data_IF_468326908759
#
_entry.id   IF_468326908759
#
_cell.length_a   1.000
_cell.length_b   1.000
_cell.length_c   1.000
_cell.angle_alpha   90.00
_cell.angle_beta   90.00
_cell.angle_gamma   90.00
#
_symmetry.space_group_name_H-M   'P 1'
#
loop_
_entity.id
_entity.type
_entity.pdbx_description
1 polymer ?
#
# COMPACT_ATOMS: atom_id res chain seq x y z
N UNK A 1 30.17 -32.83 -14.52
CA UNK A 1 29.23 -31.35 -14.58
C UNK A 1 28.51 -31.14 -12.88
N UNK A 2 28.89 -30.61 -11.93
CA UNK A 2 28.17 -30.49 -10.78
C UNK A 2 27.52 -28.74 -10.75
N UNK A 3 26.45 -28.58 -10.83
CA UNK A 3 25.41 -27.80 -10.31
C UNK A 3 26.05 -27.53 -8.94
N UNK A 4 26.73 -26.34 -8.46
CA UNK A 4 27.09 -25.88 -7.12
C UNK A 4 25.61 -25.40 -6.83
N UNK A 5 24.54 -26.03 -6.08
CA UNK A 5 23.64 -25.58 -5.35
C UNK A 5 24.20 -24.23 -4.19
N UNK A 6 23.59 -23.18 -4.26
CA UNK A 6 23.98 -22.13 -3.48
C UNK A 6 23.04 -22.22 -2.15
N UNK A 7 23.77 -22.45 -1.31
CA UNK A 7 23.16 -22.98 -0.07
C UNK A 7 22.20 -21.27 0.28
N UNK A 8 20.86 -21.54 0.74
CA UNK A 8 20.43 -20.50 1.12
C UNK A 8 20.22 -20.13 2.68
N UNK A 9 20.75 -18.98 2.51
CA UNK A 9 21.12 -18.55 3.78
C UNK A 9 22.40 -17.47 4.39
N UNK A 10 23.11 -17.25 3.22
CA UNK A 10 24.11 -16.43 4.16
C UNK A 10 24.81 -15.22 2.80
N UNK A 11 23.35 -14.66 1.99
CA UNK A 11 23.59 -13.32 1.35
C UNK A 11 22.74 -12.61 1.75
N UNK A 12 23.11 -11.90 2.82
CA UNK A 12 22.52 -10.24 2.80
C UNK A 12 22.58 -9.49 2.19
N UNK A 13 21.22 -9.34 1.28
CA UNK A 13 21.55 -8.13 -0.01
C UNK A 13 21.62 -6.50 0.53
N UNK A 14 22.69 -6.13 0.39
CA UNK A 14 23.10 -4.83 0.41
C UNK A 14 21.74 -3.91 0.73
N UNK A 15 21.59 -2.22 1.45
CA UNK A 15 20.37 -2.00 1.41
C UNK A 15 20.40 -1.14 0.08
N UNK A 16 21.67 -0.76 -1.34
CA UNK A 16 21.19 -0.56 -2.54
C UNK A 16 20.62 -1.24 -2.98
N UNK A 17 20.59 -2.61 -2.87
CA UNK A 17 19.82 -3.83 -3.48
C UNK A 17 18.60 -3.83 -3.45
N UNK A 18 18.24 -4.05 -1.94
CA UNK A 18 16.85 -4.12 -1.88
C UNK A 18 16.35 -2.65 -2.66
N UNK A 19 16.50 -1.37 -2.38
CA UNK A 19 15.89 -0.57 -2.68
C UNK A 19 15.66 -0.55 -4.41
N UNK A 20 17.23 -0.83 -5.61
CA UNK A 20 16.86 -1.37 -6.46
C UNK A 20 15.76 -2.46 -7.06
N UNK A 21 15.76 -3.14 -6.09
CA UNK A 21 14.66 -4.13 -6.42
C UNK A 21 13.19 -3.78 -6.59
N UNK A 22 13.41 -2.57 -5.06
CA UNK A 22 11.96 -2.26 -4.50
C UNK A 22 11.09 -1.24 -6.00
N UNK A 23 12.06 -0.74 -6.39
CA UNK A 23 12.09 1.07 -7.15
C UNK A 23 11.53 0.13 -8.98
N UNK A 24 12.29 -0.87 -8.58
CA UNK A 24 12.60 -2.04 -10.06
C UNK A 24 11.02 -3.22 -10.65
N UNK A 25 10.28 -3.03 -9.11
CA UNK A 25 8.78 -3.67 -9.36
C UNK A 25 7.61 -3.05 -9.88
N UNK A 26 7.17 -3.22 -10.40
CA UNK A 26 5.64 -2.63 -11.17
C UNK A 26 4.15 -2.50 -9.95
N UNK A 27 4.51 -3.60 -8.92
CA UNK A 27 3.93 -3.25 -7.66
C UNK A 27 4.00 -1.87 -7.16
N UNK A 28 3.32 -1.32 -6.65
CA UNK A 28 2.92 0.07 -6.02
C UNK A 28 3.90 -0.55 -4.39
N UNK A 29 4.88 0.23 -4.15
CA UNK A 29 5.77 0.66 -2.61
C UNK A 29 5.95 1.36 -1.93
N UNK A 30 5.43 1.43 -0.62
CA UNK A 30 5.49 2.47 0.41
C UNK A 30 5.47 2.61 1.95
N UNK A 31 6.61 3.04 2.43
CA UNK A 31 6.74 3.40 3.28
C UNK A 31 5.61 4.31 4.36
N UNK A 32 5.09 4.27 5.28
CA UNK A 32 4.15 5.61 5.97
C UNK A 32 4.84 5.32 7.50
N UNK A 33 5.18 6.98 8.08
CA UNK A 33 4.93 6.59 9.33
C UNK A 33 3.72 7.58 9.76
N UNK A 34 3.30 7.00 10.95
CA UNK A 34 1.90 7.83 11.40
C UNK A 34 2.07 8.88 12.30
N UNK A 35 0.97 9.85 12.23
CA UNK A 35 1.33 11.24 12.46
C UNK A 35 -0.02 11.31 13.52
N UNK A 36 0.68 11.46 14.93
CA UNK A 36 -0.66 11.26 16.04
C UNK A 36 -0.66 12.83 16.48
N UNK A 37 -2.02 12.92 16.68
CA UNK A 37 -2.50 14.04 17.45
C UNK A 37 -2.39 14.29 19.13
N UNK A 38 -2.59 15.31 19.17
CA UNK A 38 -2.66 15.14 20.71
C UNK A 38 -3.14 14.29 21.57
N UNK A 39 -4.69 13.93 21.09
CA UNK A 39 -5.10 12.93 21.74
C UNK A 39 -4.69 11.05 21.42
N UNK A 40 -3.10 11.53 20.68
CA UNK A 40 -2.76 10.26 21.07
C UNK A 40 -3.36 9.41 19.46
N UNK A 41 -4.48 9.55 18.82
CA UNK A 41 -4.84 8.88 17.60
C UNK A 41 -4.08 9.13 16.06
N UNK A 42 -4.31 8.33 15.79
CA UNK A 42 -3.77 8.92 13.98
C UNK A 42 -4.55 9.87 13.51
N UNK A 43 -3.89 10.59 13.02
CA UNK A 43 -4.79 12.42 12.21
C UNK A 43 -4.06 12.04 11.04
N UNK A 44 -3.07 11.11 10.14
CA UNK A 44 -2.61 11.65 9.07
C UNK A 44 -1.20 10.41 9.12
N UNK A 45 -1.02 9.87 7.79
CA UNK A 45 0.19 9.43 7.54
C UNK A 45 1.30 10.21 6.47
N UNK A 46 2.20 9.95 6.58
CA UNK A 46 3.20 10.94 6.12
C UNK A 46 4.38 9.28 4.93
N UNK A 47 4.46 10.22 4.19
CA UNK A 47 4.84 8.84 2.65
C UNK A 47 6.50 8.87 3.40
N UNK A 48 7.02 8.32 4.30
CA UNK A 48 8.73 8.33 4.09
C UNK A 48 9.40 8.14 2.79
N UNK A 49 9.20 6.73 1.84
CA UNK A 49 9.79 6.15 0.94
C UNK A 49 8.42 5.85 0.37
N UNK A 50 8.67 5.36 -1.30
CA UNK A 50 7.83 5.20 -1.97
C UNK A 50 8.74 4.86 -3.31
N UNK A 51 8.22 4.18 -4.14
CA UNK A 51 8.21 3.54 -6.02
C UNK A 51 7.80 3.97 -7.00
N UNK A 52 8.24 4.17 -8.10
CA UNK A 52 7.54 5.11 -8.85
C UNK A 52 5.98 4.24 -8.90
N UNK A 53 5.99 2.64 -9.28
CA UNK A 53 4.77 2.19 -8.95
C UNK A 53 3.72 2.78 -8.05
N UNK A 54 3.88 3.09 -7.33
CA UNK A 54 2.82 3.49 -5.64
C UNK A 54 2.87 4.86 -6.81
N UNK A 55 3.82 5.97 -7.09
CA UNK A 55 3.02 7.58 -7.27
C UNK A 55 2.10 7.22 -8.37
N UNK A 56 2.49 6.51 -9.85
CA UNK A 56 1.82 6.13 -10.58
C UNK A 56 0.02 5.48 -10.46
N UNK A 57 0.16 4.93 -9.66
CA UNK A 57 -1.45 4.42 -8.86
C UNK A 57 -2.25 5.46 -8.40
N UNK A 58 -1.16 6.28 -7.95
CA UNK A 58 -2.05 7.85 -7.43
C UNK A 58 -2.13 8.74 -8.67
N UNK A 59 -1.89 8.70 -9.84
CA UNK A 59 -1.91 9.45 -10.37
C UNK A 59 -0.94 10.78 -10.46
N UNK A 60 0.34 10.74 -9.88
CA UNK A 60 1.42 11.62 -9.07
C UNK A 60 2.71 11.36 -9.88
N UNK A 61 3.55 12.38 -9.24
CA UNK A 61 4.87 11.86 -9.31
C UNK A 61 5.16 12.03 -8.23
N UNK A 62 7.16 11.15 -8.24
CA UNK A 62 7.48 11.21 -7.08
C UNK A 62 7.62 11.41 -6.24
N UNK A 63 8.42 12.81 -6.62
CA UNK A 63 8.74 14.16 -5.90
C UNK A 63 7.85 14.83 -4.70
N UNK A 64 6.33 14.57 -5.55
CA UNK A 64 5.22 14.95 -4.94
C UNK A 64 4.52 14.22 -3.77
N UNK A 65 5.41 13.15 -3.58
CA UNK A 65 4.66 12.41 -2.70
C UNK A 65 5.77 11.76 -1.37
N UNK A 66 7.20 11.78 -1.42
CA UNK A 66 7.91 11.19 -0.88
C UNK A 66 8.09 12.74 0.42
N UNK A 67 7.82 12.56 1.60
CA UNK A 67 8.57 13.22 2.64
C UNK A 67 6.79 13.85 3.08
N UNK A 68 5.72 14.15 2.25
CA UNK A 68 4.58 14.58 2.57
C UNK A 68 3.45 13.87 3.52
N UNK A 69 2.31 14.42 3.78
CA UNK A 69 1.56 13.47 4.06
C UNK A 69 -0.01 13.30 3.47
N UNK A 70 -0.32 12.23 3.57
CA UNK A 70 -1.40 11.75 2.84
C UNK A 70 -2.16 12.61 2.38
N UNK A 71 -3.03 13.77 3.68
CA UNK A 71 -4.17 14.14 3.23
C UNK A 71 -3.59 15.77 2.14
N UNK A 72 -2.18 15.94 2.09
CA UNK A 72 -1.35 17.19 1.08
C UNK A 72 -1.41 16.48 0.00
N UNK A 73 -0.85 14.84 -0.08
CA UNK A 73 -0.83 14.41 -1.41
C UNK A 73 -2.71 14.06 -2.49
N UNK A 74 -3.21 13.89 -1.64
CA UNK A 74 -4.74 13.51 -1.85
C UNK A 74 -5.64 14.20 -1.17
N UNK A 75 -5.63 15.66 -1.95
CA UNK A 75 -6.65 16.78 -0.85
C UNK A 75 -8.15 16.23 -0.65
N UNK A 76 -8.69 15.99 0.32
CA UNK A 76 -10.13 15.77 0.61
C UNK A 76 -10.38 13.86 0.99
N UNK A 77 -8.67 13.39 1.27
CA UNK A 77 -9.02 11.96 1.35
C UNK A 77 -9.39 11.54 2.73
N UNK A 78 -9.49 12.89 3.59
CA UNK A 78 -10.37 12.27 5.04
C UNK A 78 -11.77 12.59 4.67
N UNK A 79 -12.72 12.85 3.30
CA UNK A 79 -13.92 12.91 3.07
C UNK A 79 -14.35 11.44 2.44
N UNK A 80 -13.10 10.70 2.48
CA UNK A 80 -13.99 9.12 1.60
C UNK A 80 -14.02 8.64 2.74
N UNK A 81 -14.92 7.39 2.63
CA UNK A 81 -15.09 6.38 3.60
C UNK A 81 -13.79 5.21 3.33
N UNK A 82 -12.66 5.80 3.64
CA UNK A 82 -11.48 4.87 3.21
C UNK A 82 -10.90 4.63 4.44
N UNK A 83 -11.10 3.39 4.86
CA UNK A 83 -10.46 3.13 6.62
C UNK A 83 -9.03 2.61 6.57
N UNK A 84 -8.51 2.78 5.16
CA UNK A 84 -7.03 2.27 5.31
C UNK A 84 -6.11 2.75 5.92
N UNK A 85 -6.26 4.17 6.24
CA UNK A 85 -5.24 5.54 7.16
C UNK A 85 -5.60 4.64 8.53
N UNK A 86 -6.82 4.54 9.20
CA UNK A 86 -7.01 3.87 10.69
C UNK A 86 -6.25 2.25 10.31
N UNK A 87 -6.16 1.55 9.44
CA UNK A 87 -5.40 0.43 9.72
C UNK A 87 -4.51 0.37 8.95
N UNK A 88 -3.74 1.01 8.79
CA UNK A 88 -2.33 1.29 8.76
C UNK A 88 -1.90 1.95 9.87
N UNK A 89 -2.74 2.55 10.36
CA UNK A 89 -2.17 3.19 11.87
C UNK A 89 -2.27 2.06 12.98
N UNK A 90 -3.28 1.03 12.88
CA UNK A 90 -3.17 -0.21 13.49
C UNK A 90 -2.29 -1.02 13.85
N UNK A 91 -1.77 -1.05 12.01
CA UNK A 91 -0.48 -2.21 11.67
C UNK A 91 0.39 -1.52 12.35
N UNK A 92 1.29 -0.16 12.00
CA UNK A 92 2.24 0.61 12.71
C UNK A 92 2.19 0.19 14.15
N UNK A 93 1.86 0.29 14.66
CA UNK A 93 0.67 -0.16 16.51
C UNK A 93 1.27 -1.03 16.63
N UNK A 94 0.95 -2.28 16.03
CA UNK A 94 0.60 -3.66 16.13
C UNK A 94 1.72 -4.00 15.94
N UNK A 95 2.19 -3.75 14.79
CA UNK A 95 3.27 -4.81 14.16
C UNK A 95 2.43 -5.60 13.10
N UNK A 96 1.28 -6.04 13.36
CA UNK A 96 1.17 -7.41 12.93
C UNK A 96 0.36 -6.98 11.79
N UNK A 97 0.77 -8.22 10.66
CA UNK A 97 0.86 -7.89 9.00
C UNK A 97 -1.17 -8.02 9.13
N UNK A 98 -1.42 -7.22 7.59
CA UNK A 98 -3.19 -6.99 7.58
C UNK A 98 -3.05 -6.78 6.03
N UNK A 99 -4.12 -7.30 5.25
CA UNK A 99 -4.59 -6.91 3.79
C UNK A 99 -5.80 -6.08 3.97
N UNK A 100 -5.99 -5.31 3.09
CA UNK A 100 -7.30 -4.32 3.19
C UNK A 100 -7.12 -4.12 1.84
N UNK A 101 -8.82 -4.33 1.43
CA UNK A 101 -8.92 -3.64 0.04
C UNK A 101 -10.17 -2.73 0.19
N UNK A 102 -10.11 -1.96 -0.43
CA UNK A 102 -10.79 -0.56 -0.23
C UNK A 102 -10.75 0.03 -1.56
N UNK A 103 -12.06 0.61 -2.00
CA UNK A 103 -12.25 1.78 -3.25
C UNK A 103 -11.43 3.02 -2.52
N UNK A 104 -10.53 4.08 -3.43
CA UNK A 104 -10.37 4.87 -3.16
C UNK A 104 -11.06 5.72 -4.48
N UNK A 105 -11.29 6.67 -3.59
CA UNK A 105 -12.00 7.72 -4.29
C UNK A 105 -11.41 8.93 -5.16
N UNK A 106 -12.32 10.12 -5.47
CA UNK A 106 -11.70 11.21 -5.94
C UNK A 106 -10.96 11.36 -7.13
N UNK A 107 -9.73 11.17 -6.68
CA UNK A 107 -8.76 11.65 -7.73
C UNK A 107 -7.88 10.26 -8.63
N UNK A 108 -8.35 9.09 -7.78
CA UNK A 108 -7.45 7.74 -7.91
C UNK A 108 -8.30 6.76 -8.11
N UNK A 109 -9.94 7.23 -8.11
CA UNK A 109 -11.02 6.11 -8.53
C UNK A 109 -10.60 4.55 -9.03
N UNK A 110 -9.77 3.99 -7.82
CA UNK A 110 -9.34 2.37 -8.23
C UNK A 110 -9.87 1.85 -6.94
N UNK A 111 -10.41 0.26 -7.05
CA UNK A 111 -9.82 -0.45 -5.82
C UNK A 111 -8.41 -0.89 -5.29
N UNK A 112 -7.97 -0.34 -4.76
CA UNK A 112 -6.89 -0.54 -4.05
C UNK A 112 -6.27 -1.61 -2.48
N UNK A 113 -5.72 -2.72 -3.08
CA UNK A 113 -5.19 -3.51 -2.09
C UNK A 113 -3.96 -2.99 -1.54
N UNK A 114 -4.07 -3.53 -0.02
CA UNK A 114 -2.73 -3.07 0.86
C UNK A 114 -2.59 -4.29 2.02
N UNK A 115 -1.55 -4.66 1.00
CA UNK A 115 -0.90 -5.94 1.88
C UNK A 115 0.65 -5.22 2.65
N UNK A 116 0.01 -4.82 4.05
CA UNK A 116 0.75 -3.95 5.08
C UNK A 116 1.35 -4.91 5.78
N UNK A 117 3.05 -4.47 6.54
CA UNK A 117 3.54 -4.90 7.93
C UNK A 117 4.25 -3.48 8.50
N UNK A 118 3.76 -3.66 10.03
CA UNK A 118 4.87 -2.92 10.81
C UNK A 118 6.00 -3.18 11.30
N UNK A 119 7.42 -2.23 10.37
CA UNK A 119 8.60 -2.84 10.75
C UNK A 119 9.23 -2.63 11.99
N UNK A 120 8.92 -1.76 12.51
CA UNK A 120 9.13 -1.05 13.33
C UNK A 120 7.83 0.05 14.11
N UNK A 121 7.31 0.47 15.24
CA UNK A 121 6.58 1.44 15.98
C UNK A 121 6.70 2.20 15.58
N UNK A 122 5.40 3.13 15.15
CA UNK A 122 4.81 3.81 14.21
C UNK A 122 4.99 3.75 12.90
N UNK A 123 5.46 2.62 12.00
CA UNK A 123 6.11 2.69 10.46
C UNK A 123 4.92 1.33 10.18
N UNK A 124 4.41 1.58 8.79
CA UNK A 124 3.56 0.40 8.55
C UNK A 124 4.50 0.35 6.70
N UNK A 125 4.96 -0.32 6.56
CA UNK A 125 5.24 -0.16 5.00
C UNK A 125 4.13 -1.36 4.45
N UNK A 126 3.87 -0.83 2.90
CA UNK A 126 2.80 -1.96 2.03
C UNK A 126 3.14 -2.17 0.66
N UNK A 127 2.67 -3.29 0.45
CA UNK A 127 2.45 -3.42 -0.98
C UNK A 127 1.02 -2.85 -1.70
N UNK A 128 0.86 -2.39 -2.41
CA UNK A 128 -0.24 -1.24 -2.80
C UNK A 128 -0.11 -2.16 -4.75
N UNK A 129 -1.56 -2.44 -4.61
CA UNK A 129 -1.84 -2.93 -5.79
C UNK A 129 -3.10 -2.54 -6.50
N UNK A 130 -3.44 -2.10 -7.72
CA UNK A 130 -4.56 -1.89 -8.54
C UNK A 130 -5.82 -2.54 -8.72
N UNK A 131 -6.63 -3.20 -7.80
CA UNK A 131 -7.10 -4.67 -7.95
C UNK A 131 -8.70 -4.21 -8.80
N UNK A 132 -9.06 -3.07 -9.86
CA UNK A 132 -10.02 -2.58 -9.88
C UNK A 132 -10.43 -3.40 -11.01
N UNK A 133 -9.86 -3.98 -12.28
CA UNK A 133 -10.32 -5.23 -12.68
C UNK A 133 -11.11 -6.46 -12.47
N UNK A 134 -10.08 -6.79 -11.30
CA UNK A 134 -10.35 -7.62 -10.41
C UNK A 134 -11.76 -7.91 -9.61
N UNK A 135 -12.22 -6.66 -9.24
CA UNK A 135 -13.45 -6.78 -8.29
C UNK A 135 -14.06 -5.95 -9.23
N UNK A 136 -14.00 -5.53 -10.99
CA UNK A 136 -14.97 -5.68 -11.72
C UNK A 136 -15.62 -7.23 -12.39
N UNK A 137 -14.43 -7.71 -12.72
CA UNK A 137 -15.00 -9.37 -12.84
C UNK A 137 -15.66 -10.03 -12.01
N UNK A 138 -15.21 -9.97 -10.67
CA UNK A 138 -15.86 -10.43 -9.46
C UNK A 138 -17.30 -10.24 -9.35
N UNK A 139 -17.50 -8.35 -9.41
CA UNK A 139 -19.19 -8.38 -9.41
C UNK A 139 -19.50 -8.92 -10.78
N UNK A 140 -19.24 -8.72 -11.71
CA UNK A 140 -20.38 -8.88 -13.05
C UNK A 140 -20.63 -10.57 -12.93
N UNK A 141 -19.51 -11.76 -12.37
CA UNK A 141 -19.85 -12.85 -12.33
C UNK A 141 -20.78 -12.94 -10.82
N UNK A 142 -20.92 -12.51 -9.59
CA UNK A 142 -21.84 -12.70 -9.08
C UNK A 142 -23.33 -11.91 -9.19
N UNK A 143 -23.15 -10.61 -10.19
CA UNK A 143 -24.54 -10.61 -10.75
C UNK A 143 -25.44 -11.59 -11.76
N UNK A 144 -24.60 -12.13 -12.74
CA UNK A 144 -24.99 -12.94 -13.31
C UNK A 144 -25.31 -14.46 -12.52
N UNK A 145 -24.53 -14.77 -11.23
CA UNK A 145 -24.87 -15.76 -10.56
C UNK A 145 -25.82 -15.66 -10.03
N UNK A 146 -26.69 -14.25 -9.66
CA UNK A 146 -27.82 -14.06 -9.03
C UNK A 146 -29.34 -14.00 -9.84
N UNK A 147 -28.82 -13.70 -11.35
CA UNK A 147 -29.94 -13.76 -12.63
C UNK A 147 -30.11 -14.88 -12.93
N UNK A 148 -29.59 -16.03 -12.58
CA UNK A 148 -29.65 -17.17 -12.71
C UNK A 148 -29.89 -18.30 -11.68
N UNK A 149 -30.45 -18.06 -10.95
CA UNK A 149 -30.92 -18.55 -9.55
C UNK A 149 -32.53 -18.62 -9.57
N UNK A 150 -33.43 -17.87 -10.63
CA UNK A 150 -34.72 -17.59 -10.67
C UNK A 150 -35.04 -18.70 -11.94
#
# INVERSE_FOLDING_TARGET
MSATDIAPGNQTLDLQTYKDILHGMDAGFAVFEVILGDDGKAEDLAVIDANAAFAEILGKKLEDIAGRRITAILPGVHTWDFKWIKALAKIARTGEADTIVEYAEGSVRKWLSFQAAGPRPGVAAALVTDVTEEQRMKNALALERNNLSY
#
